data_IF_025130193944
#
_entry.id   IF_025130193944
#
_cell.length_a   1.000
_cell.length_b   1.000
_cell.length_c   1.000
_cell.angle_alpha   90.00
_cell.angle_beta   90.00
_cell.angle_gamma   90.00
#
_symmetry.space_group_name_H-M   'P 1'
#
loop_
_entity.id
_entity.type
_entity.pdbx_description
1 polymer ?
#
# COMPACT_ATOMS: atom_id res chain seq x y z
N UNK A 1 -9.14 -26.76 -16.09
CA UNK A 1 -8.15 -27.62 -15.46
C UNK A 1 -7.69 -26.70 -14.28
N UNK A 2 -7.46 -27.54 -12.45
CA UNK A 2 -7.39 -27.18 -11.60
C UNK A 2 -5.67 -27.66 -11.49
N UNK A 3 -5.16 -26.33 -11.50
CA UNK A 3 -3.67 -26.42 -11.39
C UNK A 3 -3.30 -26.73 -10.22
N UNK A 4 -2.34 -27.73 -9.70
CA UNK A 4 -1.82 -28.48 -8.57
C UNK A 4 -0.99 -27.41 -8.27
N UNK A 5 -1.69 -26.93 -7.45
CA UNK A 5 -0.34 -25.65 -6.73
C UNK A 5 0.96 -27.11 -6.46
N UNK A 6 1.80 -26.18 -6.21
CA UNK A 6 3.49 -26.83 -6.00
C UNK A 6 3.17 -27.30 -4.02
N UNK A 7 4.22 -28.13 -4.01
CA UNK A 7 4.06 -28.51 -2.70
C UNK A 7 5.58 -27.64 -2.14
N UNK A 8 4.68 -26.56 -0.49
CA UNK A 8 5.87 -25.81 -0.18
C UNK A 8 6.41 -26.70 1.16
N UNK A 9 7.31 -26.20 1.01
CA UNK A 9 8.15 -26.22 2.59
C UNK A 9 8.28 -25.19 3.36
N UNK A 10 8.11 -24.96 4.55
CA UNK A 10 8.82 -23.99 5.66
C UNK A 10 9.57 -24.10 6.56
N UNK A 11 10.43 -23.32 6.76
CA UNK A 11 11.32 -23.11 7.53
C UNK A 11 11.46 -22.32 8.67
N UNK A 12 12.11 -21.87 9.81
CA UNK A 12 12.50 -21.02 10.62
C UNK A 12 13.18 -21.38 11.18
N UNK A 13 13.86 -19.91 11.25
CA UNK A 13 15.74 -19.86 11.83
C UNK A 13 15.42 -20.13 13.44
N UNK A 14 16.48 -20.68 14.14
CA UNK A 14 16.69 -21.47 15.12
C UNK A 14 18.37 -20.60 15.62
N UNK A 15 18.94 -19.41 15.40
CA UNK A 15 20.39 -19.27 15.89
C UNK A 15 20.85 -19.35 14.69
N UNK A 16 21.75 -20.17 13.97
CA UNK A 16 22.12 -20.00 12.54
C UNK A 16 21.95 -21.07 11.92
N UNK A 17 20.78 -22.21 12.46
CA UNK A 17 20.72 -23.15 11.96
C UNK A 17 18.84 -22.81 11.09
N UNK A 18 18.54 -23.24 10.19
CA UNK A 18 17.23 -23.63 9.30
C UNK A 18 16.32 -24.87 10.03
N UNK A 19 15.33 -24.63 10.52
CA UNK A 19 14.56 -25.75 10.76
C UNK A 19 13.81 -25.78 10.06
N UNK A 20 12.93 -27.03 9.56
CA UNK A 20 11.83 -27.00 8.86
C UNK A 20 10.66 -27.46 9.66
N UNK A 21 9.80 -26.95 9.59
CA UNK A 21 8.26 -26.71 10.48
C UNK A 21 6.91 -27.26 9.63
N UNK A 22 6.36 -27.32 10.24
CA UNK A 22 4.81 -27.34 9.53
C UNK A 22 4.04 -26.19 9.30
N UNK A 23 3.13 -26.06 8.51
CA UNK A 23 2.52 -25.20 8.23
C UNK A 23 1.94 -24.06 9.29
N UNK A 24 1.15 -25.28 10.58
CA UNK A 24 0.36 -24.90 11.44
C UNK A 24 1.07 -24.27 12.73
N UNK A 25 2.22 -25.05 12.80
CA UNK A 25 3.43 -24.46 13.79
C UNK A 25 4.12 -22.80 13.31
N UNK A 26 4.08 -22.64 11.93
CA UNK A 26 4.27 -21.31 11.18
C UNK A 26 3.73 -20.39 12.04
N UNK A 27 1.94 -20.85 11.50
CA UNK A 27 1.24 -19.84 11.74
C UNK A 27 0.95 -19.44 12.94
N UNK A 28 0.70 -20.46 13.90
CA UNK A 28 0.61 -20.37 15.38
C UNK A 28 1.89 -19.43 15.83
N UNK A 29 2.99 -19.81 15.47
CA UNK A 29 4.37 -18.96 16.58
C UNK A 29 4.66 -17.90 15.54
N UNK A 30 4.25 -17.31 14.33
CA UNK A 30 4.30 -16.10 14.05
C UNK A 30 3.12 -15.35 14.68
N UNK A 31 1.89 -16.16 14.69
CA UNK A 31 0.96 -14.97 14.92
C UNK A 31 0.17 -14.38 13.77
N UNK A 32 0.40 -15.58 12.25
CA UNK A 32 0.08 -14.85 11.24
C UNK A 32 -1.07 -15.67 10.76
N UNK A 33 -1.98 -15.37 9.78
CA UNK A 33 -3.16 -16.09 9.07
C UNK A 33 -2.58 -17.19 7.87
N UNK A 34 -3.32 -17.78 7.47
CA UNK A 34 -3.07 -18.63 5.85
C UNK A 34 -3.22 -17.53 4.84
N UNK A 35 -3.82 -16.42 4.77
CA UNK A 35 -3.97 -15.52 4.13
C UNK A 35 -2.58 -15.08 3.65
N UNK A 36 -1.47 -14.59 4.69
CA UNK A 36 -0.58 -14.10 4.31
C UNK A 36 0.87 -15.51 3.45
N UNK A 37 0.33 -16.39 4.07
CA UNK A 37 1.18 -17.01 3.41
C UNK A 37 1.03 -17.38 1.96
N UNK A 38 -0.49 -17.55 1.77
CA UNK A 38 -0.71 -17.17 0.15
C UNK A 38 -0.20 -16.43 -0.20
N UNK A 39 -0.69 -15.38 0.26
CA UNK A 39 -0.14 -13.84 -0.70
C UNK A 39 1.60 -13.90 -1.06
N UNK A 40 2.53 -13.81 0.11
CA UNK A 40 3.67 -14.25 -0.25
C UNK A 40 4.31 -15.23 -1.10
N UNK A 41 3.42 -16.38 -0.82
CA UNK A 41 4.04 -17.49 -2.35
C UNK A 41 3.53 -17.18 -3.56
N UNK A 42 2.30 -16.43 -3.69
CA UNK A 42 1.78 -16.25 -5.08
C UNK A 42 2.81 -14.61 -5.28
N UNK A 43 3.09 -13.71 -4.84
CA UNK A 43 3.96 -12.84 -4.82
C UNK A 43 5.59 -12.97 -5.27
N UNK A 44 5.75 -14.46 -4.29
CA UNK A 44 7.26 -14.71 -4.97
C UNK A 44 7.10 -15.92 -6.43
N UNK A 45 6.18 -16.36 -6.63
CA UNK A 45 5.67 -16.75 -8.38
C UNK A 45 5.49 -15.97 -9.50
N UNK A 46 5.58 -14.52 -8.96
CA UNK A 46 5.31 -13.49 -9.89
C UNK A 46 6.55 -12.56 -10.70
N UNK A 47 7.50 -13.56 -9.86
CA UNK A 47 9.16 -13.07 -10.02
C UNK A 47 9.62 -11.87 -9.83
N UNK A 48 8.77 -10.71 -9.21
CA UNK A 48 9.13 -9.52 -8.67
C UNK A 48 9.77 -9.41 -7.54
N UNK A 49 9.64 -10.45 -6.48
CA UNK A 49 10.13 -10.88 -5.27
C UNK A 49 8.96 -10.03 -4.35
N UNK A 50 8.11 -8.82 -5.15
CA UNK A 50 7.05 -7.69 -4.03
C UNK A 50 5.82 -8.42 -3.98
N UNK A 51 5.45 -7.98 -2.76
CA UNK A 51 3.86 -8.09 -2.15
C UNK A 51 2.82 -7.08 -3.60
N UNK A 52 2.16 -7.69 -4.09
CA UNK A 52 1.46 -6.90 -5.18
C UNK A 52 1.19 -5.60 -4.41
N UNK A 53 0.98 -4.59 -5.35
CA UNK A 53 0.63 -3.08 -4.23
C UNK A 53 -0.69 -3.45 -3.64
N UNK A 54 -0.98 -2.70 -3.15
CA UNK A 54 -2.28 -2.32 -2.09
C UNK A 54 -3.22 -1.67 -2.88
N UNK A 55 -4.58 -2.37 -3.34
CA UNK A 55 -5.92 -2.38 -4.71
C UNK A 55 -6.94 -1.94 -3.78
N UNK A 56 -7.04 -1.74 -1.89
CA UNK A 56 -7.87 -1.46 -1.53
C UNK A 56 -8.76 0.25 -1.68
N UNK A 57 -9.88 0.19 -1.98
CA UNK A 57 -11.06 1.11 -2.77
C UNK A 57 -10.94 1.54 -3.76
N UNK A 58 -9.90 0.62 -4.79
CA UNK A 58 -8.89 0.72 -5.99
C UNK A 58 -10.42 -0.38 -7.25
N UNK A 59 -11.70 -0.26 -7.04
CA UNK A 59 -12.13 -0.71 -7.48
C UNK A 59 -12.63 -0.59 -9.14
N UNK A 60 -12.22 0.25 -9.61
CA UNK A 60 -12.41 1.27 -11.03
C UNK A 60 -13.84 1.46 -11.37
N UNK A 61 -14.91 1.46 -10.33
CA UNK A 61 -16.10 2.42 -10.72
C UNK A 61 -16.45 3.09 -9.96
N UNK A 62 -15.00 3.95 -9.43
CA UNK A 62 -15.49 5.48 -8.62
C UNK A 62 -16.28 6.38 -9.75
N UNK A 63 -16.93 6.70 -8.81
CA UNK A 63 -17.80 7.71 -9.95
C UNK A 63 -16.40 9.05 -9.99
N UNK A 64 -16.30 9.87 -11.75
CA UNK A 64 -15.29 10.21 -11.66
C UNK A 64 -16.33 11.56 -12.11
N UNK A 65 -15.73 13.08 -11.32
CA UNK A 65 -16.25 14.46 -11.70
C UNK A 65 -15.94 14.69 -12.45
N UNK A 66 -16.84 15.53 -13.73
CA UNK A 66 -16.68 15.97 -14.84
C UNK A 66 -15.40 16.58 -14.85
N UNK A 67 -14.10 16.65 -16.15
CA UNK A 67 -13.43 17.74 -15.75
C UNK A 67 -13.96 19.45 -15.75
N UNK A 68 -14.95 19.36 -16.17
CA UNK A 68 -15.34 20.69 -15.96
C UNK A 68 -15.33 21.04 -14.51
N UNK A 69 -16.38 20.37 -13.75
CA UNK A 69 -16.52 20.31 -12.37
C UNK A 69 -15.19 20.47 -11.71
N UNK A 70 -14.03 19.71 -12.23
CA UNK A 70 -12.47 20.24 -11.50
C UNK A 70 -11.99 21.06 -11.55
N UNK A 71 -11.94 21.91 -12.54
CA UNK A 71 -11.82 22.67 -13.02
C UNK A 71 -12.62 24.46 -12.10
N UNK A 72 -13.64 24.02 -11.94
CA UNK A 72 -14.31 25.31 -11.68
C UNK A 72 -14.12 24.94 -10.06
N UNK A 73 -13.62 24.11 -9.70
CA UNK A 73 -13.37 23.64 -7.70
C UNK A 73 -11.42 23.87 -8.15
N UNK A 74 -10.63 24.06 -9.06
CA UNK A 74 -9.13 24.42 -8.74
C UNK A 74 -9.56 26.22 -9.31
N UNK A 75 -10.06 26.81 -9.93
CA UNK A 75 -10.27 28.34 -9.82
C UNK A 75 -10.99 29.02 -9.28
N UNK A 76 -11.90 28.13 -8.54
CA UNK A 76 -12.05 28.51 -6.90
C UNK A 76 -11.25 28.51 -6.21
N UNK A 77 -10.16 27.29 -5.90
CA UNK A 77 -9.52 27.31 -5.18
C UNK A 77 -8.16 28.74 -5.01
N UNK A 78 -7.87 28.86 -6.72
CA UNK A 78 -6.91 29.78 -6.74
C UNK A 78 -7.55 31.32 -6.49
N UNK A 79 -8.82 31.37 -6.41
CA UNK A 79 -9.17 32.67 -6.37
C UNK A 79 -9.11 33.34 -4.80
N UNK A 80 -8.78 32.12 -3.58
CA UNK A 80 -8.79 32.60 -2.23
C UNK A 80 -6.70 33.20 -2.26
N UNK A 81 -6.81 34.65 -2.02
CA UNK A 81 -5.79 35.54 -1.75
C UNK A 81 -5.22 34.22 -0.87
N UNK A 82 -3.67 34.10 -0.98
CA UNK A 82 -2.61 33.47 -0.52
C UNK A 82 -1.73 34.10 0.07
N UNK A 83 -1.58 34.48 1.53
CA UNK A 83 -0.43 34.38 2.37
C UNK A 83 0.74 33.77 2.11
N UNK A 84 2.24 34.29 2.98
CA UNK A 84 3.31 33.83 2.46
C UNK A 84 3.53 33.19 4.21
N UNK A 85 4.00 32.44 4.46
CA UNK A 85 4.54 31.83 6.05
C UNK A 85 5.43 32.81 6.67
N UNK A 86 4.65 33.77 7.28
CA UNK A 86 5.57 34.52 8.23
C UNK A 86 6.74 33.94 8.84
N UNK A 87 6.80 32.53 9.58
CA UNK A 87 7.85 31.95 9.91
C UNK A 87 8.67 31.31 9.50
N UNK A 88 8.59 30.55 7.87
CA UNK A 88 9.40 29.59 7.20
C UNK A 88 9.88 30.15 6.04
N UNK A 89 10.16 31.70 5.88
CA UNK A 89 11.05 32.09 4.37
C UNK A 89 11.45 31.18 3.90
N UNK A 90 12.49 30.13 4.27
CA UNK A 90 13.76 29.83 3.64
C UNK A 90 13.56 28.83 3.22
N UNK A 91 12.42 27.70 3.16
CA UNK A 91 12.66 26.38 3.49
C UNK A 91 11.37 25.63 2.68
N UNK A 92 10.29 26.56 2.12
CA UNK A 92 9.25 25.69 1.94
C UNK A 92 8.40 26.71 0.77
N UNK A 93 8.17 25.37 -0.60
CA UNK A 93 6.89 26.03 -1.81
C UNK A 93 5.85 25.99 -1.17
N UNK A 94 5.31 25.71 0.05
CA UNK A 94 3.82 25.61 0.53
C UNK A 94 3.58 26.93 0.68
N UNK A 95 1.85 27.47 -0.18
CA UNK A 95 1.16 28.27 0.07
C UNK A 95 -0.04 28.23 1.33
N UNK A 96 -0.21 29.35 2.04
CA UNK A 96 -0.62 29.42 3.20
C UNK A 96 -2.29 30.39 2.91
N UNK A 97 -3.60 30.12 3.26
CA UNK A 97 -4.62 30.98 3.29
C UNK A 97 -4.47 31.52 4.71
N UNK A 98 -5.12 32.88 5.34
CA UNK A 98 -5.17 33.26 6.07
C UNK A 98 -6.28 33.00 6.63
N UNK A 99 -5.92 32.42 8.38
CA UNK A 99 -7.11 31.31 8.66
C UNK A 99 -7.84 33.22 9.40
N UNK A 100 -8.92 33.40 9.38
CA UNK A 100 -9.51 34.58 9.70
C UNK A 100 -10.28 33.73 11.06
#
# INVERSE_FOLDING_TARGET
>A
MYDRKENTAYYLLNGNKEIRVCKTFLINTLGITQRIIRTVIDGKARNDGFTPPDQRGKHGKQCKLQPEVIQAVKDHIESIPKVESHYLRANISRQFIDGV
#
